data_IF_148843159349
#
_entry.id   IF_148843159349
#
_cell.length_a   1.000
_cell.length_b   1.000
_cell.length_c   1.000
_cell.angle_alpha   90.00
_cell.angle_beta   90.00
_cell.angle_gamma   90.00
#
_symmetry.space_group_name_H-M   'P 1'
#
loop_
_entity.id
_entity.type
_entity.pdbx_description
1 polymer ?
#
# COMPACT_ATOMS: atom_id res chain seq x y z
N UNK A 1 -7.47 -23.31 -3.88
CA UNK A 1 -6.84 -23.43 -2.61
C UNK A 1 -5.90 -22.11 -2.48
N UNK A 2 -5.73 -21.12 -2.12
CA UNK A 2 -5.25 -20.24 -1.93
C UNK A 2 -3.98 -20.37 -1.03
N UNK A 3 -2.48 -20.35 -1.46
CA UNK A 3 -1.15 -20.41 -0.92
C UNK A 3 -1.15 -19.01 -0.46
N UNK A 4 -0.99 -18.99 1.07
CA UNK A 4 -0.49 -18.05 1.53
C UNK A 4 0.97 -17.77 1.49
N UNK A 5 1.90 -17.01 0.41
CA UNK A 5 3.18 -16.69 1.18
C UNK A 5 3.48 -16.33 1.50
N UNK A 6 3.49 -16.16 3.17
CA UNK A 6 4.14 -15.26 4.18
C UNK A 6 5.35 -15.11 3.98
N UNK A 7 5.90 -13.92 3.50
CA UNK A 7 7.53 -13.55 3.53
C UNK A 7 7.82 -13.09 4.76
N UNK A 8 8.33 -13.95 5.48
CA UNK A 8 9.08 -13.53 6.51
C UNK A 8 9.86 -12.28 6.79
N UNK A 9 9.76 -11.42 7.12
CA UNK A 9 10.80 -10.16 7.65
C UNK A 9 10.88 -10.75 8.74
N UNK A 10 12.53 -11.11 8.35
CA UNK A 10 13.08 -11.54 9.88
C UNK A 10 13.36 -9.92 10.52
N UNK A 11 12.56 -9.52 11.62
CA UNK A 11 13.14 -8.35 12.43
C UNK A 11 14.39 -8.77 12.99
N UNK A 12 15.50 -8.44 13.00
CA UNK A 12 16.76 -8.78 13.21
C UNK A 12 17.06 -7.81 14.51
N UNK A 13 16.76 -7.83 15.54
CA UNK A 13 16.84 -6.96 17.06
C UNK A 13 18.24 -6.82 16.91
N UNK A 14 19.10 -5.96 16.97
CA UNK A 14 19.99 -5.30 17.62
C UNK A 14 20.88 -5.08 18.53
N UNK A 15 20.67 -6.30 19.97
CA UNK A 15 20.92 -5.61 21.17
C UNK A 15 22.28 -5.31 21.25
N UNK A 16 22.31 -3.69 21.04
CA UNK A 16 23.43 -3.09 21.74
C UNK A 16 23.86 -3.21 23.19
N UNK A 17 24.63 -4.18 23.51
CA UNK A 17 25.00 -4.58 24.72
C UNK A 17 26.47 -3.38 24.56
N UNK A 18 26.22 -2.31 25.44
CA UNK A 18 27.34 -1.24 25.81
C UNK A 18 28.05 -2.37 26.80
N UNK A 19 29.36 -1.66 27.04
CA UNK A 19 30.49 -2.07 27.83
C UNK A 19 29.92 -1.99 29.52
N UNK A 20 30.17 -2.78 30.17
CA UNK A 20 29.98 -2.14 31.82
C UNK A 20 31.17 -2.06 32.27
N UNK A 21 31.81 -0.81 32.75
CA UNK A 21 33.02 -0.67 33.30
C UNK A 21 32.96 -0.81 34.78
N UNK A 22 33.16 -1.88 35.21
CA UNK A 22 33.45 -1.95 36.65
C UNK A 22 34.88 -1.32 37.54
N UNK A 23 34.55 0.05 37.30
CA UNK A 23 35.86 0.60 38.06
C UNK A 23 35.61 0.17 40.00
N UNK A 24 37.04 -0.57 39.92
CA UNK A 24 37.11 -0.63 41.54
C UNK A 24 37.90 0.14 41.86
N UNK A 25 37.12 1.33 42.72
CA UNK A 25 37.95 2.62 43.35
C UNK A 25 38.03 2.26 44.64
N UNK A 26 39.43 2.16 45.29
CA UNK A 26 39.94 1.69 46.75
C UNK A 26 40.52 2.55 47.09
N UNK A 27 39.43 4.08 47.99
CA UNK A 27 41.03 5.29 48.28
C UNK A 27 39.65 6.04 49.47
N UNK A 28 40.04 5.57 50.57
CA UNK A 28 39.65 6.08 51.90
C UNK A 28 40.02 7.39 51.71
N UNK A 29 39.07 8.63 51.52
CA UNK A 29 38.96 9.93 51.99
C UNK A 29 37.80 10.43 52.91
N UNK A 30 37.73 10.58 53.65
CA UNK A 30 36.83 11.74 54.79
C UNK A 30 36.60 13.01 54.12
N UNK A 31 35.25 13.11 54.22
CA UNK A 31 34.72 14.63 53.86
C UNK A 31 34.19 14.95 52.53
N UNK A 32 33.20 14.15 51.77
CA UNK A 32 32.64 14.96 50.39
C UNK A 32 31.12 14.95 51.05
N UNK A 33 30.93 16.33 51.48
CA UNK A 33 29.66 16.71 51.29
C UNK A 33 28.98 16.48 50.30
N UNK A 34 27.74 15.09 50.26
CA UNK A 34 27.28 14.59 49.33
C UNK A 34 26.23 15.89 48.54
N UNK A 35 26.70 16.73 47.68
CA UNK A 35 26.02 16.70 46.60
C UNK A 35 25.86 16.31 45.85
N UNK A 36 23.96 15.71 46.37
CA UNK A 36 23.31 15.17 45.61
C UNK A 36 23.21 16.29 44.56
N UNK A 37 23.83 15.96 43.32
CA UNK A 37 23.63 16.28 41.75
C UNK A 37 22.37 15.62 41.32
N UNK A 38 21.35 16.61 41.08
CA UNK A 38 19.63 16.78 40.64
C UNK A 38 19.75 15.19 39.62
N UNK A 39 20.24 13.93 39.90
CA UNK A 39 19.46 13.25 38.60
C UNK A 39 18.49 13.69 37.53
N UNK A 40 19.20 14.25 36.87
CA UNK A 40 18.58 14.55 35.60
C UNK A 40 17.89 13.64 34.56
N UNK A 41 16.59 12.82 35.40
CA UNK A 41 15.92 11.97 34.50
C UNK A 41 15.50 12.25 33.43
N UNK A 42 16.57 11.37 32.72
CA UNK A 42 16.59 11.90 30.48
C UNK A 42 14.70 12.37 30.33
N UNK A 43 14.25 13.64 30.33
CA UNK A 43 12.92 14.12 30.10
C UNK A 43 13.04 13.07 29.02
N UNK A 44 11.97 12.45 28.51
CA UNK A 44 11.42 11.40 27.62
C UNK A 44 10.91 12.98 26.90
N UNK A 45 10.96 12.27 25.70
CA UNK A 45 10.69 13.29 24.30
C UNK A 45 9.05 13.11 23.99
N UNK A 46 8.97 14.61 24.37
CA UNK A 46 7.16 14.56 24.80
C UNK A 46 6.76 14.30 23.09
N UNK A 47 6.01 13.74 22.47
CA UNK A 47 5.17 13.35 21.18
C UNK A 47 4.17 13.61 21.28
N UNK A 48 3.34 14.35 22.26
CA UNK A 48 2.29 14.84 22.13
C UNK A 48 1.85 16.10 21.28
N UNK A 49 0.86 16.04 20.76
CA UNK A 49 0.50 17.61 20.06
C UNK A 49 0.19 17.32 18.38
N UNK A 50 -0.10 18.17 17.92
CA UNK A 50 -0.46 18.13 16.40
C UNK A 50 0.57 18.21 15.39
N UNK A 51 0.71 17.73 14.37
CA UNK A 51 1.83 17.84 13.36
C UNK A 51 1.05 17.65 11.91
N UNK A 52 1.89 17.89 11.24
CA UNK A 52 1.65 18.00 9.86
C UNK A 52 3.34 17.50 9.06
N UNK A 53 3.31 17.06 8.01
CA UNK A 53 4.09 16.22 7.30
C UNK A 53 4.61 16.46 5.67
N UNK A 54 5.32 16.50 5.24
CA UNK A 54 5.55 15.90 3.69
C UNK A 54 6.29 14.78 3.59
N UNK A 55 5.51 13.74 2.40
CA UNK A 55 6.10 12.46 2.54
C UNK A 55 6.25 11.90 0.89
N UNK A 56 7.44 11.02 0.75
CA UNK A 56 7.15 10.60 -0.44
C UNK A 56 8.46 9.19 -0.27
N UNK A 57 7.48 8.28 -1.46
CA UNK A 57 7.96 6.44 -1.46
C UNK A 57 7.81 6.21 -2.78
N UNK A 58 7.55 4.83 -2.49
CA UNK A 58 7.40 3.59 -3.91
C UNK A 58 6.57 2.55 -3.05
N UNK A 59 5.46 2.52 -4.14
CA UNK A 59 4.65 2.25 -4.80
C UNK A 59 4.62 0.39 -5.41
N UNK A 60 3.69 -0.35 -4.51
CA UNK A 60 3.88 -1.69 -5.25
C UNK A 60 2.39 -2.34 -5.20
N UNK A 61 1.24 -2.13 -6.55
CA UNK A 61 0.11 -2.79 -6.77
C UNK A 61 0.56 -3.68 -7.22
N UNK A 62 -0.20 -5.16 -6.68
CA UNK A 62 -1.05 -6.14 -7.84
C UNK A 62 -2.59 -5.97 -8.11
N UNK A 63 -2.70 -6.12 -9.18
CA UNK A 63 -4.06 -6.19 -9.64
C UNK A 63 -4.15 -7.87 -10.36
N UNK A 64 -5.22 -8.62 -9.55
CA UNK A 64 -5.73 -9.77 -9.92
C UNK A 64 -7.06 -10.24 -10.82
N UNK A 65 -6.77 -9.81 -12.04
CA UNK A 65 -8.05 -9.81 -12.65
C UNK A 65 -8.75 -11.48 -13.16
N UNK A 66 -10.02 -11.79 -12.82
CA UNK A 66 -10.70 -12.67 -13.10
C UNK A 66 -11.46 -12.45 -14.09
N UNK A 67 -11.75 -12.87 -15.39
CA UNK A 67 -12.53 -12.79 -16.35
C UNK A 67 -13.43 -13.70 -16.70
N UNK A 68 -14.49 -13.49 -16.42
CA UNK A 68 -15.48 -14.45 -16.87
C UNK A 68 -16.10 -13.87 -17.89
N UNK A 69 -16.23 -14.74 -19.51
CA UNK A 69 -17.51 -14.16 -20.62
C UNK A 69 -18.66 -14.71 -20.22
N UNK A 70 -20.08 -14.11 -21.03
CA UNK A 70 -21.65 -14.59 -20.81
C UNK A 70 -21.72 -13.58 -22.25
N UNK A 71 -23.28 -13.99 -22.13
CA UNK A 71 -24.02 -13.60 -23.31
C UNK A 71 -23.76 -14.40 -24.40
N UNK A 72 -23.45 -13.85 -25.36
CA UNK A 72 -23.46 -14.79 -27.02
C UNK A 72 -22.36 -15.51 -27.08
N UNK A 73 -21.28 -15.32 -26.09
CA UNK A 73 -20.23 -16.21 -25.62
C UNK A 73 -20.42 -17.47 -24.90
N UNK A 74 -21.65 -17.85 -24.55
CA UNK A 74 -22.20 -19.00 -24.49
C UNK A 74 -22.54 -19.62 -25.33
N UNK A 75 -22.88 -19.16 -26.90
CA UNK A 75 -22.53 -20.31 -28.04
C UNK A 75 -21.42 -20.47 -28.86
N UNK A 76 -20.32 -20.04 -28.17
CA UNK A 76 -18.75 -20.06 -28.71
C UNK A 76 -18.08 -20.71 -27.46
N UNK A 77 -18.26 -21.84 -26.56
CA UNK A 77 -17.65 -22.71 -25.35
C UNK A 77 -16.42 -22.65 -25.65
N UNK A 78 -15.82 -22.75 -26.53
CA UNK A 78 -14.17 -23.08 -26.55
C UNK A 78 -13.69 -21.89 -27.26
N UNK A 79 -14.49 -20.92 -28.04
CA UNK A 79 -13.44 -19.53 -28.02
C UNK A 79 -13.41 -18.86 -26.49
N UNK A 80 -14.63 -18.84 -26.02
CA UNK A 80 -14.92 -18.17 -23.96
C UNK A 80 -13.94 -18.97 -23.90
N UNK A 81 -13.94 -19.92 -23.90
CA UNK A 81 -12.38 -20.79 -22.66
C UNK A 81 -11.27 -20.38 -23.13
N UNK A 82 -10.96 -19.99 -24.31
CA UNK A 82 -9.55 -19.82 -24.74
C UNK A 82 -9.06 -18.51 -24.27
N UNK A 83 -10.00 -17.57 -24.91
CA UNK A 83 -9.96 -16.19 -23.89
C UNK A 83 -9.99 -16.10 -22.81
N UNK A 84 -10.34 -16.83 -22.10
CA UNK A 84 -10.53 -16.93 -20.54
C UNK A 84 -9.53 -16.95 -20.01
N UNK A 85 -8.91 -18.20 -20.33
CA UNK A 85 -7.65 -18.67 -20.05
C UNK A 85 -6.38 -17.85 -20.63
N UNK A 86 -6.69 -17.01 -21.70
CA UNK A 86 -5.09 -16.07 -22.14
C UNK A 86 -5.45 -14.85 -21.17
N UNK A 87 -6.30 -14.39 -20.76
CA UNK A 87 -6.45 -13.54 -19.86
C UNK A 87 -6.47 -13.48 -18.22
N UNK A 88 -7.01 -14.54 -17.46
CA UNK A 88 -7.74 -14.68 -16.28
C UNK A 88 -6.32 -15.39 -15.68
N UNK A 89 -5.35 -15.66 -15.73
CA UNK A 89 -4.84 -16.06 -14.94
C UNK A 89 -3.11 -15.25 -14.45
N UNK A 90 -3.22 -13.94 -14.96
CA UNK A 90 -1.61 -13.71 -15.12
C UNK A 90 -2.08 -12.32 -13.92
N UNK A 91 -1.41 -11.92 -12.76
CA UNK A 91 -1.46 -10.87 -11.73
C UNK A 91 -0.35 -9.69 -12.59
N UNK A 92 -1.33 -8.32 -12.59
CA UNK A 92 -0.96 -7.40 -13.49
C UNK A 92 0.15 -6.42 -11.91
N UNK A 93 1.43 -6.34 -12.22
CA UNK A 93 2.05 -5.30 -10.88
C UNK A 93 2.46 -4.07 -11.56
N UNK A 94 2.32 -3.08 -10.95
CA UNK A 94 2.15 -1.79 -10.88
C UNK A 94 2.92 -1.51 -9.62
N UNK A 95 3.92 -0.33 -10.76
CA UNK A 95 5.20 0.26 -9.54
C UNK A 95 5.51 1.05 -10.15
N UNK A 96 5.61 2.15 -8.71
CA UNK A 96 5.90 4.06 -8.97
C UNK A 96 6.55 4.52 -7.87
N UNK A 97 6.59 5.40 -8.06
CA UNK A 97 6.80 6.83 -6.83
C UNK A 97 5.69 7.36 -6.54
N UNK A 98 5.28 7.39 -4.98
CA UNK A 98 4.45 8.33 -4.20
C UNK A 98 4.85 9.81 -3.88
N UNK A 99 4.00 10.83 -3.41
CA UNK A 99 4.27 11.85 -2.77
C UNK A 99 3.06 12.45 -2.43
N UNK A 100 2.85 13.13 -1.03
CA UNK A 100 1.98 13.59 -0.26
C UNK A 100 2.61 14.60 1.07
N UNK A 101 0.96 14.24 1.44
CA UNK A 101 1.73 14.60 2.89
C UNK A 101 0.33 14.06 3.87
N UNK A 102 0.58 14.43 4.82
CA UNK A 102 0.18 13.62 6.32
C UNK A 102 -0.50 15.05 7.44
N UNK A 103 -0.94 14.93 8.03
CA UNK A 103 -1.67 15.59 9.55
C UNK A 103 -2.12 14.56 10.54
N UNK A 104 -1.86 14.75 11.95
CA UNK A 104 -2.33 13.96 12.96
C UNK A 104 -2.16 15.10 14.19
N UNK A 105 -2.77 13.71 15.58
CA UNK A 105 -2.56 14.13 16.92
C UNK A 105 -1.87 12.82 17.07
N UNK A 106 -0.95 13.08 18.32
CA UNK A 106 -0.17 12.35 19.03
C UNK A 106 -0.79 12.88 20.66
N UNK A 107 -1.12 11.88 21.24
CA UNK A 107 -1.26 11.62 22.97
C UNK A 107 -0.38 10.83 23.69
N UNK A 108 0.67 11.26 24.16
CA UNK A 108 1.50 10.52 25.50
C UNK A 108 1.25 10.16 26.69
N UNK A 109 1.21 9.58 26.80
CA UNK A 109 0.92 8.93 28.24
C UNK A 109 1.87 8.04 28.90
N UNK A 110 2.97 8.44 29.40
CA UNK A 110 4.51 7.68 29.88
C UNK A 110 5.08 7.19 28.45
N UNK A 111 5.61 6.02 28.24
CA UNK A 111 6.13 5.51 26.88
C UNK A 111 4.76 5.05 25.81
N UNK A 112 3.46 5.18 25.78
CA UNK A 112 3.11 4.78 25.52
C UNK A 112 2.29 5.98 24.28
N UNK A 113 2.08 5.84 23.06
CA UNK A 113 2.11 7.18 22.38
C UNK A 113 0.40 6.87 21.33
N UNK A 114 -0.63 7.21 21.84
CA UNK A 114 -1.57 6.98 20.78
C UNK A 114 -2.40 7.94 20.08
N UNK A 115 -1.99 7.87 18.73
CA UNK A 115 -2.50 8.96 17.83
C UNK A 115 -3.54 8.74 16.86
N UNK A 116 -4.27 9.75 16.32
CA UNK A 116 -5.21 9.44 14.92
C UNK A 116 -4.72 10.25 13.66
N UNK A 117 -3.84 9.65 12.68
CA UNK A 117 -3.28 10.07 11.10
C UNK A 117 -4.12 9.90 10.19
N UNK A 118 -4.03 11.19 9.38
CA UNK A 118 -4.97 11.21 7.97
C UNK A 118 -3.71 11.56 7.18
N UNK A 119 -3.52 10.19 6.15
CA UNK A 119 -2.40 11.25 5.25
C UNK A 119 -3.10 10.91 3.66
N UNK A 120 -2.76 11.55 2.61
CA UNK A 120 -2.75 11.78 1.16
C UNK A 120 -1.51 11.37 0.11
N UNK A 121 -1.67 11.22 -0.51
CA UNK A 121 -0.69 10.51 -1.67
C UNK A 121 -1.16 10.72 -3.04
N UNK A 122 -0.23 11.35 -4.05
CA UNK A 122 -0.31 10.76 -5.48
C UNK A 122 0.83 9.87 -5.80
N UNK A 123 0.05 9.02 -6.58
CA UNK A 123 0.63 7.61 -6.95
C UNK A 123 0.92 7.92 -8.23
N UNK A 124 2.52 7.25 -9.01
CA UNK A 124 2.65 7.42 -10.36
C UNK A 124 2.48 5.57 -10.59
N UNK A 125 1.07 5.51 -10.29
CA UNK A 125 1.39 3.80 -10.69
C UNK A 125 0.80 3.33 -12.12
N UNK A 126 1.06 3.28 -13.28
CA UNK A 126 0.41 2.82 -14.20
C UNK A 126 0.64 1.31 -14.55
N UNK A 127 0.40 0.44 -15.41
CA UNK A 127 0.75 -0.63 -15.93
C UNK A 127 -0.23 -1.01 -17.23
N UNK A 128 -0.15 -1.23 -18.11
CA UNK A 128 -0.53 -1.78 -19.42
C UNK A 128 0.05 -3.09 -19.88
N UNK A 129 -0.45 -4.15 -20.22
CA UNK A 129 -0.02 -5.01 -20.79
C UNK A 129 -1.09 -5.63 -22.30
N UNK A 130 -0.46 -5.79 -23.27
CA UNK A 130 -1.11 -6.17 -24.38
C UNK A 130 -0.68 -7.58 -24.61
N UNK A 131 -1.64 -8.30 -25.07
CA UNK A 131 -1.42 -10.09 -25.08
C UNK A 131 -1.09 -10.10 -26.68
N UNK A 132 -0.02 -11.08 -26.95
CA UNK A 132 0.10 -11.29 -28.27
C UNK A 132 -0.71 -11.73 -28.99
N UNK A 133 -1.42 -11.54 -30.00
CA UNK A 133 -2.61 -11.87 -30.95
C UNK A 133 -2.54 -13.70 -31.08
N UNK A 134 -3.59 -13.79 -30.36
CA UNK A 134 -3.92 -15.10 -30.42
C UNK A 134 -5.10 -15.41 -31.55
N UNK A 135 -5.01 -17.50 -32.60
CA UNK A 135 -6.32 -18.08 -32.74
C UNK A 135 -7.63 -18.48 -31.73
N UNK A 136 -8.25 -18.23 -32.18
CA UNK A 136 -9.81 -18.77 -31.38
C UNK A 136 -10.14 -20.04 -32.01
N UNK A 137 -10.31 -21.40 -31.12
CA UNK A 137 -10.17 -22.79 -31.71
C UNK A 137 -11.54 -23.49 -32.81
N UNK A 138 -12.53 -21.99 -32.76
CA UNK A 138 -13.97 -21.58 -33.96
C UNK A 138 -13.61 -21.52 -34.59
N UNK A 139 -12.73 -20.13 -35.19
CA UNK A 139 -13.27 -19.16 -36.17
C UNK A 139 -11.91 -19.12 -36.33
N UNK A 140 -11.55 -18.84 -37.92
CA UNK A 140 -9.87 -17.92 -38.22
C UNK A 140 -9.29 -16.84 -38.03
N UNK A 141 -10.12 -16.08 -37.11
CA UNK A 141 -10.18 -14.69 -35.97
C UNK A 141 -9.04 -15.16 -35.18
N UNK A 142 -8.39 -13.88 -35.42
CA UNK A 142 -7.72 -13.32 -34.52
C UNK A 142 -7.70 -12.62 -33.28
N UNK A 143 -7.55 -12.20 -32.34
CA UNK A 143 -7.93 -11.71 -31.67
C UNK A 143 -6.73 -10.68 -30.17
N UNK A 144 -6.90 -9.87 -30.01
CA UNK A 144 -5.82 -8.90 -29.27
C UNK A 144 -6.23 -8.32 -27.78
N UNK A 145 -5.93 -8.51 -26.27
CA UNK A 145 -6.17 -8.23 -25.66
C UNK A 145 -5.68 -6.94 -24.82
N UNK A 146 -6.09 -6.00 -24.55
CA UNK A 146 -5.52 -4.79 -23.95
C UNK A 146 -5.84 -4.41 -22.33
N UNK A 147 -4.90 -4.50 -21.61
CA UNK A 147 -5.68 -4.46 -20.30
C UNK A 147 -4.61 -3.25 -19.71
N UNK A 148 -5.23 -2.51 -18.93
CA UNK A 148 -4.80 -1.20 -18.41
C UNK A 148 -4.93 -1.10 -17.28
N UNK A 149 -4.39 -0.27 -16.35
CA UNK A 149 -4.41 -0.15 -14.81
C UNK A 149 -3.60 0.95 -14.50
N UNK A 150 -4.29 1.76 -13.66
CA UNK A 150 -4.01 3.27 -13.53
C UNK A 150 -4.70 3.58 -11.89
N UNK A 151 -3.72 4.18 -10.79
CA UNK A 151 -4.10 4.28 -9.79
C UNK A 151 -3.32 6.20 -9.40
N UNK A 152 -4.06 7.07 -9.34
CA UNK A 152 -3.53 8.18 -8.99
C UNK A 152 -3.46 8.83 -7.89
N UNK A 153 -4.59 8.25 -7.08
CA UNK A 153 -4.42 8.92 -5.24
C UNK A 153 -5.04 7.51 -4.49
N UNK A 154 -4.22 7.88 -3.10
CA UNK A 154 -4.25 7.24 -2.15
C UNK A 154 -5.28 7.98 -1.12
N UNK A 155 -6.04 7.61 -0.42
CA UNK A 155 -6.16 8.49 1.25
C UNK A 155 -6.44 7.37 2.58
N UNK A 156 -5.30 7.66 3.34
CA UNK A 156 -5.70 6.62 4.81
C UNK A 156 -5.92 7.39 5.70
N UNK A 157 -6.78 7.01 6.79
CA UNK A 157 -6.98 7.78 8.16
C UNK A 157 -7.18 6.23 8.77
N UNK A 158 -6.16 6.60 10.00
CA UNK A 158 -6.28 5.42 11.20
C UNK A 158 -5.62 5.69 12.35
N UNK A 159 -5.80 5.17 13.45
CA UNK A 159 -5.59 4.88 14.56
C UNK A 159 -4.04 4.73 14.32
N UNK A 160 -3.25 5.11 15.23
CA UNK A 160 -2.03 4.72 15.72
C UNK A 160 -1.25 4.57 16.87
N UNK A 161 -0.35 3.48 16.90
CA UNK A 161 -0.25 3.24 18.95
C UNK A 161 0.96 2.68 18.79
N UNK A 162 2.13 3.49 19.46
CA UNK A 162 3.82 3.20 19.62
C UNK A 162 4.33 3.18 20.95
N UNK A 163 5.51 3.29 21.29
CA UNK A 163 6.11 3.16 22.29
C UNK A 163 7.15 4.05 22.21
N UNK A 164 7.25 5.43 23.21
CA UNK A 164 8.40 6.11 23.37
C UNK A 164 10.22 5.53 24.15
N UNK A 165 11.02 5.45 22.84
CA UNK A 165 12.10 5.26 23.67
C UNK A 165 13.24 6.78 23.39
N UNK A 166 12.91 7.47 24.26
CA UNK A 166 13.05 9.20 24.07
C UNK A 166 12.90 9.39 22.64
N UNK A 167 13.67 9.60 21.77
CA UNK A 167 13.64 10.38 20.17
C UNK A 167 12.97 9.18 19.72
N UNK A 168 12.85 8.01 19.80
CA UNK A 168 12.65 6.99 18.57
C UNK A 168 11.28 6.58 19.60
N UNK A 169 10.36 6.49 17.95
CA UNK A 169 8.74 5.74 17.94
C UNK A 169 8.91 4.89 16.92
N UNK A 170 9.06 3.81 17.75
CA UNK A 170 7.93 2.41 16.65
C UNK A 170 7.08 2.35 16.91
N UNK A 171 5.81 2.19 16.20
CA UNK A 171 4.66 1.69 15.98
C UNK A 171 4.30 1.66 14.79
N UNK A 172 2.66 0.96 15.41
CA UNK A 172 2.05 0.13 14.32
C UNK A 172 0.69 1.51 14.37
N UNK A 173 -0.02 1.33 13.01
CA UNK A 173 -1.14 1.79 12.57
C UNK A 173 -2.27 0.73 11.86
N UNK A 174 -2.96 1.29 11.63
CA UNK A 174 -4.24 0.40 10.50
C UNK A 174 -5.70 1.45 11.08
N UNK A 175 -6.14 1.16 9.92
CA UNK A 175 -7.67 1.85 9.31
C UNK A 175 -8.04 1.93 8.16
N UNK A 176 -8.91 3.12 7.87
CA UNK A 176 -9.62 2.74 6.26
C UNK A 176 -8.73 3.37 5.25
N UNK A 177 -8.67 3.12 4.35
CA UNK A 177 -8.34 3.63 2.76
C UNK A 177 -9.17 3.56 1.75
N UNK A 178 -8.92 5.00 0.88
CA UNK A 178 -9.60 5.08 0.03
C UNK A 178 -8.73 5.65 -1.28
N UNK A 179 -8.81 4.50 -2.27
CA UNK A 179 -7.71 4.64 -3.74
C UNK A 179 -8.85 5.02 -4.59
N UNK A 180 -8.53 5.70 -6.11
CA UNK A 180 -9.30 5.20 -6.98
C UNK A 180 -8.37 3.94 -7.77
N UNK A 181 -9.36 3.60 -8.92
CA UNK A 181 -8.92 2.86 -9.30
C UNK A 181 -9.72 3.49 -10.97
N UNK A 182 -8.16 3.89 -12.22
CA UNK A 182 -9.09 3.49 -13.12
C UNK A 182 -8.48 2.04 -13.89
N UNK A 183 -9.30 1.63 -14.68
CA UNK A 183 -9.18 0.19 -15.77
C UNK A 183 -9.39 0.60 -16.61
N UNK A 184 -9.20 0.11 -17.86
CA UNK A 184 -9.68 0.17 -19.35
C UNK A 184 -8.92 -1.57 -19.48
N UNK A 185 -9.99 -1.96 -20.64
CA UNK A 185 -9.77 -3.30 -21.27
C UNK A 185 -10.47 -3.00 -22.57
N UNK A 186 -9.65 -3.78 -23.32
CA UNK A 186 -9.89 -3.73 -25.27
C UNK A 186 -9.87 -5.22 -25.51
N UNK A 187 -10.68 -5.66 -26.20
CA UNK A 187 -10.66 -6.46 -26.64
C UNK A 187 -10.70 -6.30 -28.82
N UNK A 188 -9.90 -6.50 -28.88
CA UNK A 188 -9.73 -6.79 -30.40
C UNK A 188 -9.85 -7.35 -31.20
N UNK A 189 -10.65 -7.92 -32.07
CA UNK A 189 -10.63 -8.68 -33.27
C UNK A 189 -9.75 -8.31 -34.47
N UNK A 190 -8.92 -8.75 -34.91
CA UNK A 190 -8.38 -8.49 -36.09
C UNK A 190 -9.00 -8.66 -37.79
N UNK A 191 -9.41 -9.52 -37.81
CA UNK A 191 -10.24 -9.56 -39.14
C UNK A 191 -11.74 -9.10 -39.09
N UNK A 192 -11.92 -8.67 -38.29
CA UNK A 192 -13.33 -8.01 -37.98
C UNK A 192 -13.82 -7.00 -37.45
N UNK A 193 -15.08 -5.85 -37.70
CA UNK A 193 -14.87 -4.58 -37.15
C UNK A 193 -15.91 -4.89 -35.81
N UNK A 194 -15.18 -5.88 -34.89
CA UNK A 194 -15.74 -6.05 -33.83
C UNK A 194 -14.57 -5.76 -32.42
N UNK A 195 -15.07 -4.92 -31.76
CA UNK A 195 -14.31 -4.56 -30.73
C UNK A 195 -15.31 -4.67 -29.38
N UNK A 196 -14.89 -5.24 -28.50
CA UNK A 196 -15.43 -5.25 -27.24
C UNK A 196 -14.62 -4.12 -25.99
N UNK A 197 -14.95 -3.30 -25.32
CA UNK A 197 -14.60 -2.31 -24.38
C UNK A 197 -15.16 -1.94 -23.48
N UNK A 198 -14.17 -1.51 -21.96
CA UNK A 198 -15.01 -1.00 -21.09
C UNK A 198 -13.89 0.03 -20.31
N UNK A 199 -14.33 1.18 -19.83
CA UNK A 199 -13.21 1.35 -18.77
C UNK A 199 -14.26 2.18 -17.98
N UNK A 200 -13.66 1.86 -16.48
CA UNK A 200 -14.47 2.42 -15.32
C UNK A 200 -13.56 2.88 -14.48
N UNK A 201 -13.81 3.76 -13.92
CA UNK A 201 -12.83 4.76 -12.94
C UNK A 201 -13.86 4.54 -11.54
N UNK A 202 -13.44 4.52 -10.58
CA UNK A 202 -13.79 4.50 -9.09
C UNK A 202 -13.31 4.99 -7.97
N UNK A 203 -14.13 5.46 -7.18
CA UNK A 203 -13.34 5.35 -5.72
C UNK A 203 -13.64 4.14 -4.76
N UNK A 204 -12.84 3.50 -4.25
CA UNK A 204 -13.27 2.43 -3.58
C UNK A 204 -12.43 2.70 -2.02
N UNK A 205 -13.49 1.65 -1.34
CA UNK A 205 -12.95 2.03 0.27
C UNK A 205 -12.34 0.61 0.53
N UNK A 206 -12.05 0.53 1.09
CA UNK A 206 -10.90 -0.48 1.55
C UNK A 206 -10.12 -0.39 3.06
N UNK A 207 -9.22 -0.84 3.74
CA UNK A 207 -8.58 -1.24 4.78
C UNK A 207 -7.26 -1.04 4.72
N UNK A 208 -6.08 -0.49 5.48
CA UNK A 208 -4.77 -0.19 5.63
C UNK A 208 -4.37 -0.80 6.81
N UNK A 209 -3.30 -1.62 7.05
CA UNK A 209 -2.72 -2.05 8.32
C UNK A 209 -0.63 -1.19 8.15
N UNK A 210 -0.50 -0.82 8.90
CA UNK A 210 1.00 -0.40 8.79
C UNK A 210 2.23 -0.59 10.01
N UNK A 211 3.31 -0.28 9.74
CA UNK A 211 4.38 -0.04 11.02
C UNK A 211 5.44 0.87 10.21
N UNK A 212 5.53 1.48 11.36
CA UNK A 212 6.79 2.59 10.98
C UNK A 212 7.54 2.83 12.29
N UNK A 213 8.48 3.96 11.99
CA UNK A 213 9.80 4.23 12.93
C UNK A 213 9.77 5.45 12.59
N UNK A 214 9.42 6.69 13.76
CA UNK A 214 9.64 7.89 13.61
C UNK A 214 10.78 8.61 15.04
N UNK A 215 11.47 9.25 14.31
CA UNK A 215 13.01 10.06 14.60
C UNK A 215 12.67 11.04 15.30
N UNK A 216 12.45 11.63 16.63
CA UNK A 216 13.06 13.07 16.74
C UNK A 216 14.01 14.04 16.64
N UNK A 217 14.88 14.86 15.56
CA UNK A 217 15.28 15.51 15.13
C UNK A 217 15.70 16.85 16.21
N UNK A 218 14.83 17.67 16.34
CA UNK A 218 14.76 18.21 17.56
C UNK A 218 13.32 18.52 18.11
N UNK A 219 12.92 19.02 19.07
CA UNK A 219 11.27 19.05 19.55
C UNK A 219 9.78 19.12 18.60
N UNK A 220 10.13 20.00 17.98
CA UNK A 220 9.37 20.00 16.32
C UNK A 220 9.27 19.08 15.09
N UNK A 221 10.74 18.94 15.21
CA UNK A 221 10.99 18.16 13.89
C UNK A 221 11.66 16.57 13.92
N UNK A 222 10.69 16.14 13.17
CA UNK A 222 10.83 14.49 13.34
C UNK A 222 10.75 13.78 11.94
N UNK A 223 11.96 12.80 11.82
CA UNK A 223 11.39 11.70 10.35
C UNK A 223 10.88 10.81 10.68
N UNK A 224 10.62 10.25 9.93
CA UNK A 224 9.59 8.94 9.98
C UNK A 224 9.53 7.69 8.75
N UNK A 225 10.07 6.79 9.05
CA UNK A 225 10.14 6.00 7.56
C UNK A 225 8.69 4.66 8.38
N UNK A 226 7.98 4.74 6.88
CA UNK A 226 6.41 3.45 7.06
C UNK A 226 6.39 2.59 6.10
N UNK A 227 5.97 1.42 6.58
CA UNK A 227 5.77 0.34 5.22
C UNK A 227 3.65 0.19 5.96
N UNK A 228 3.84 0.39 4.68
CA UNK A 228 1.96 0.28 4.64
C UNK A 228 1.23 -0.67 3.74
N UNK A 229 0.29 -1.63 4.61
CA UNK A 229 0.05 -2.84 3.45
C UNK A 229 -1.91 -1.99 3.24
N UNK A 230 -2.33 -1.58 2.00
CA UNK A 230 -3.51 -1.74 1.07
C UNK A 230 -4.78 -2.37 0.86
N UNK A 231 -5.57 -2.75 1.50
CA UNK A 231 -6.34 -3.50 0.20
C UNK A 231 -7.61 -2.80 0.33
N UNK A 232 -8.21 -2.88 -0.97
CA UNK A 232 -9.25 -1.77 -1.40
C UNK A 232 -10.47 -2.74 -1.93
N UNK A 233 -10.38 -3.83 -1.68
CA UNK A 233 -11.40 -5.22 -1.80
C UNK A 233 -11.23 -5.25 -3.33
N UNK A 234 -12.46 -6.16 -3.35
CA UNK A 234 -13.16 -6.43 -4.94
C UNK A 234 -13.45 -6.15 -5.62
N UNK A 235 -13.94 -5.32 -6.78
CA UNK A 235 -14.51 -4.73 -7.59
C UNK A 235 -14.78 -5.70 -9.64
N UNK A 236 -16.40 -5.99 -9.13
CA UNK A 236 -16.76 -6.08 -10.33
C UNK A 236 -16.87 -5.35 -11.30
N UNK A 237 -16.29 -5.44 -12.49
CA UNK A 237 -16.55 -4.71 -13.80
C UNK A 237 -17.00 -5.47 -15.13
N UNK A 238 -18.28 -4.65 -15.63
CA UNK A 238 -18.57 -5.57 -16.95
C UNK A 238 -18.60 -4.68 -18.12
N UNK A 239 -17.79 -5.50 -18.99
CA UNK A 239 -17.42 -5.14 -20.64
C UNK A 239 -18.44 -5.46 -21.09
N UNK A 240 -18.81 -4.77 -22.36
CA UNK A 240 -20.22 -4.86 -23.36
C UNK A 240 -19.44 -5.17 -24.90
N UNK A 241 -19.58 -5.19 -25.64
CA UNK A 241 -19.09 -5.96 -27.10
C UNK A 241 -20.18 -4.76 -28.08
N UNK A 242 -19.63 -4.16 -28.97
CA UNK A 242 -20.47 -3.78 -30.24
C UNK A 242 -21.00 -4.05 -31.14
N UNK A 243 -20.80 -5.15 -31.35
CA UNK A 243 -21.65 -6.20 -32.55
C UNK A 243 -22.97 -5.55 -33.02
N UNK A 244 -23.49 -5.46 -34.22
CA UNK A 244 -24.98 -5.52 -34.17
C UNK A 244 -25.45 -6.92 -34.26
N UNK A 245 -26.08 -6.54 -33.22
CA UNK A 245 -27.60 -7.67 -33.09
C UNK A 245 -26.91 -9.23 -31.98
N UNK A 246 -25.67 -8.86 -31.46
CA UNK A 246 -25.32 -9.58 -30.29
C UNK A 246 -25.22 -8.65 -29.18
N UNK A 247 -25.19 -9.47 -27.91
CA UNK A 247 -25.17 -9.29 -26.33
C UNK A 247 -23.99 -10.02 -26.29
N UNK A 248 -22.80 -9.74 -26.33
CA UNK A 248 -21.74 -9.73 -25.75
C UNK A 248 -20.93 -9.34 -24.58
N UNK A 249 -20.72 -10.06 -23.56
CA UNK A 249 -20.57 -9.36 -21.82
C UNK A 249 -19.79 -10.18 -21.32
N UNK A 250 -18.76 -9.61 -20.80
CA UNK A 250 -18.01 -10.02 -19.95
C UNK A 250 -17.95 -9.28 -18.40
N UNK A 251 -17.65 -10.01 -17.23
CA UNK A 251 -17.35 -9.28 -16.04
C UNK A 251 -16.34 -9.79 -16.14
N UNK A 252 -15.04 -8.74 -15.32
CA UNK A 252 -14.17 -9.45 -14.80
C UNK A 252 -13.86 -8.59 -12.89
N UNK A 253 -13.59 -9.34 -12.58
CA UNK A 253 -13.47 -9.26 -10.79
C UNK A 253 -11.61 -8.99 -10.69
N UNK A 254 -11.65 -8.04 -10.21
CA UNK A 254 -10.17 -7.64 -9.86
C UNK A 254 -9.97 -7.40 -8.48
N UNK A 255 -9.10 -7.69 -7.21
CA UNK A 255 -9.13 -7.35 -6.64
C UNK A 255 -7.53 -6.57 -6.25
N UNK A 256 -7.32 -5.37 -5.66
CA UNK A 256 -6.47 -4.77 -5.21
C UNK A 256 -5.21 -4.63 -3.91
N UNK A 257 -4.40 -4.89 -4.18
CA UNK A 257 -3.57 -5.01 -2.82
C UNK A 257 -2.50 -4.21 -3.65
N UNK A 258 -2.02 -3.23 -2.28
CA UNK A 258 -0.86 -1.91 -2.36
C UNK A 258 0.10 -1.63 -1.30
N UNK A 259 1.29 -2.02 -1.68
CA UNK A 259 2.64 -1.91 -0.51
C UNK A 259 2.79 -0.44 -0.65
N UNK A 260 2.61 0.47 0.07
CA UNK A 260 3.61 1.54 0.33
C UNK A 260 4.61 1.85 1.44
N UNK A 261 5.88 1.84 0.76
CA UNK A 261 7.32 2.18 1.61
C UNK A 261 7.64 3.82 1.90
N UNK A 262 7.27 4.45 2.56
CA UNK A 262 7.29 6.25 2.52
C UNK A 262 8.41 6.37 3.51
N UNK A 263 8.96 7.76 3.16
CA UNK A 263 9.68 8.75 3.84
C UNK A 263 8.76 9.68 4.56
N UNK A 264 8.91 10.14 5.44
CA UNK A 264 8.29 11.93 5.78
C UNK A 264 9.21 12.49 6.40
N UNK A 265 8.86 13.69 6.50
CA UNK A 265 9.20 15.01 7.46
C UNK A 265 8.68 15.41 7.91
N UNK A 266 8.32 15.55 9.20
CA UNK A 266 7.12 16.16 9.80
C UNK A 266 7.43 17.52 10.95
N UNK A 267 6.46 18.09 11.38
CA UNK A 267 6.16 19.46 11.73
C UNK A 267 5.13 18.89 12.97
N UNK A 268 6.28 18.89 14.26
CA UNK A 268 5.14 18.95 15.39
C UNK A 268 4.69 20.85 15.95
N UNK A 269 3.76 20.91 16.28
CA UNK A 269 3.41 22.14 16.76
C UNK A 269 3.11 22.18 18.20
#
# INVERSE_FOLDING_TARGET
MKKWIFAGMALTVFTLVGPVYAGSDNSSDKNIKNVVSPETTPSLYNWTGFYVGAQGGYSYGSFDPDLTLDGDWSALPADRTAIETAHGTRSLNARGGSAGGLLGYNYQMNHWVFGLEADGSYLWLRNSRDTSIFSVPTTPDTFSVRTSFKTHYLATVGPRVGYAFGRFLPYVTGGLALGDLDFAQEIDQHNAAFQEGGSHSRTNAGWMAGAGLQYGITDHWSVRAQYQYVDLGDEDFNTKGTAPNQSFTGTSKASLMEHNATIALMYKF
#
